data_IF_542295566392
#
_entry.id   IF_542295566392
#
_cell.length_a   1.000
_cell.length_b   1.000
_cell.length_c   1.000
_cell.angle_alpha   90.00
_cell.angle_beta   90.00
_cell.angle_gamma   90.00
#
_symmetry.space_group_name_H-M   'P 1'
#
loop_
_entity.id
_entity.type
_entity.pdbx_description
1 polymer ?
#
# COMPACT_ATOMS: atom_id res chain seq x y z
N UNK A 1 -18.04 28.24 12.82
CA UNK A 1 -18.89 27.44 12.62
C UNK A 1 -19.23 26.48 13.58
N UNK A 2 -17.79 26.58 14.93
CA UNK A 2 -18.66 26.07 16.22
C UNK A 2 -19.49 27.36 16.71
N UNK A 3 -20.64 25.99 17.70
CA UNK A 3 -21.31 26.82 18.71
C UNK A 3 -20.73 27.04 19.86
N UNK A 4 -21.00 28.07 20.48
CA UNK A 4 -20.17 28.74 21.83
C UNK A 4 -19.21 28.05 22.50
N UNK A 5 -20.08 26.70 22.52
CA UNK A 5 -19.40 25.50 23.50
C UNK A 5 -17.92 24.97 22.95
N UNK A 6 -18.15 24.24 21.57
CA UNK A 6 -17.14 23.96 20.73
C UNK A 6 -16.26 25.22 20.84
N UNK A 7 -16.31 26.88 20.31
CA UNK A 7 -15.62 27.63 20.65
C UNK A 7 -14.62 27.51 21.64
N UNK A 8 -15.34 27.66 22.97
CA UNK A 8 -14.59 27.58 24.72
C UNK A 8 -14.19 26.43 24.28
N UNK A 9 -14.13 25.30 24.24
CA UNK A 9 -13.54 23.96 24.25
C UNK A 9 -11.89 23.87 23.03
N UNK A 10 -12.14 24.92 22.04
CA UNK A 10 -11.05 24.89 20.94
C UNK A 10 -10.52 25.94 21.90
N UNK A 11 -10.46 26.98 22.07
CA UNK A 11 -9.83 27.90 22.77
C UNK A 11 -8.83 27.23 24.40
N UNK A 12 -9.46 26.28 24.77
CA UNK A 12 -8.70 25.63 25.71
C UNK A 12 -8.06 24.62 25.52
N UNK A 13 -8.03 24.16 24.10
CA UNK A 13 -6.98 22.97 23.38
C UNK A 13 -6.25 23.85 23.23
N UNK A 14 -6.37 25.02 22.48
CA UNK A 14 -5.05 25.94 21.77
C UNK A 14 -4.27 26.64 23.05
N UNK A 15 -4.72 26.79 24.12
CA UNK A 15 -4.06 27.76 25.26
C UNK A 15 -3.63 26.46 25.87
N UNK A 16 -3.92 25.24 26.08
CA UNK A 16 -3.34 23.88 27.47
C UNK A 16 -2.24 23.50 25.87
N UNK A 17 -2.20 23.58 24.48
CA UNK A 17 -1.25 23.26 23.74
C UNK A 17 0.32 24.09 23.65
N UNK A 18 -0.08 25.19 23.99
CA UNK A 18 0.98 26.91 24.20
C UNK A 18 1.57 26.45 25.00
N UNK A 19 0.52 26.01 26.08
CA UNK A 19 1.63 25.86 27.81
C UNK A 19 2.16 24.71 27.18
N UNK A 20 1.82 23.63 27.14
CA UNK A 20 2.61 22.18 26.85
C UNK A 20 3.79 22.45 26.07
N UNK A 21 3.79 23.15 24.76
CA UNK A 21 4.59 23.75 24.13
C UNK A 21 5.85 24.62 24.65
N UNK A 22 5.32 25.47 25.61
CA UNK A 22 6.09 26.46 26.44
C UNK A 22 6.97 25.59 27.25
N UNK A 23 6.37 24.74 28.05
CA UNK A 23 6.77 23.92 29.31
C UNK A 23 7.99 22.40 28.71
N UNK A 24 7.89 21.97 27.26
CA UNK A 24 8.60 21.27 26.52
C UNK A 24 9.84 22.34 26.26
N UNK A 25 9.67 23.31 25.78
CA UNK A 25 10.37 24.30 25.35
C UNK A 25 11.68 24.79 26.41
N UNK A 26 11.20 25.27 27.73
CA UNK A 26 11.51 25.76 28.86
C UNK A 26 12.12 24.29 29.74
N UNK A 27 11.32 23.09 29.68
CA UNK A 27 12.34 21.95 29.95
C UNK A 27 13.71 21.43 29.36
N UNK A 28 13.83 21.79 27.78
CA UNK A 28 14.73 21.53 26.61
C UNK A 28 15.97 22.84 27.32
N UNK A 29 15.75 23.49 27.90
CA UNK A 29 16.64 24.82 27.91
C UNK A 29 17.10 24.78 29.19
N UNK A 30 16.53 24.36 30.24
CA UNK A 30 17.11 23.96 31.40
C UNK A 30 18.01 22.59 31.90
N UNK A 31 18.25 22.18 30.73
CA UNK A 31 19.73 21.13 31.12
C UNK A 31 19.18 20.07 31.95
N UNK A 32 19.17 18.42 31.70
CA UNK A 32 19.54 17.50 32.29
C UNK A 32 19.58 17.29 33.81
N UNK A 33 18.49 17.92 34.53
CA UNK A 33 18.65 17.81 35.83
C UNK A 33 16.83 17.08 36.57
N UNK A 34 16.42 17.07 35.93
CA UNK A 34 14.81 16.24 35.95
C UNK A 34 14.30 15.52 34.67
N UNK A 35 14.89 14.42 34.10
CA UNK A 35 14.46 13.70 33.15
C UNK A 35 13.18 12.93 33.31
N UNK A 36 12.54 13.23 34.52
CA UNK A 36 10.92 12.71 34.55
C UNK A 36 9.74 13.69 34.46
N UNK A 37 10.54 15.28 34.64
CA UNK A 37 9.95 16.28 33.96
C UNK A 37 9.38 16.39 32.66
N UNK A 38 11.03 15.90 32.16
CA UNK A 38 10.25 16.32 30.42
C UNK A 38 10.01 15.36 30.34
N UNK A 39 9.75 13.92 30.44
CA UNK A 39 9.42 12.82 30.09
C UNK A 39 7.55 13.13 30.19
N UNK A 40 6.99 13.40 31.29
CA UNK A 40 5.95 14.37 31.87
C UNK A 40 5.55 15.46 31.01
N UNK A 41 6.52 16.41 30.53
CA UNK A 41 5.99 17.29 29.66
C UNK A 41 5.34 17.06 28.08
N UNK A 42 6.13 15.91 27.29
CA UNK A 42 6.63 15.28 26.44
C UNK A 42 5.07 14.41 26.41
N UNK A 43 4.95 13.87 27.09
CA UNK A 43 3.48 13.10 27.88
C UNK A 43 2.19 13.82 27.60
N UNK A 44 1.95 14.71 28.15
CA UNK A 44 1.30 15.95 28.76
C UNK A 44 0.96 16.90 27.08
N UNK A 45 2.18 16.93 26.46
CA UNK A 45 2.05 17.32 24.63
C UNK A 45 1.55 16.80 23.43
N UNK A 46 1.83 15.61 24.06
CA UNK A 46 1.10 14.25 23.14
C UNK A 46 -0.38 14.38 23.32
N UNK A 47 -0.42 13.67 24.57
CA UNK A 47 -2.38 14.16 25.40
C UNK A 47 -3.08 15.04 24.72
N UNK A 48 -2.45 16.75 24.59
CA UNK A 48 -2.93 17.83 24.08
C UNK A 48 -2.98 17.46 22.82
N UNK A 49 -2.52 16.94 22.15
CA UNK A 49 -2.02 17.24 20.41
C UNK A 49 -3.01 16.31 20.03
N UNK A 50 -3.30 14.90 20.68
CA UNK A 50 -4.08 13.99 20.11
C UNK A 50 -5.32 14.71 20.45
N UNK A 51 -6.21 15.14 21.84
CA UNK A 51 -7.36 15.68 21.83
C UNK A 51 -7.51 17.33 20.94
N UNK A 52 -6.44 18.12 21.25
CA UNK A 52 -7.06 18.56 19.95
C UNK A 52 -7.40 18.08 18.49
N UNK A 53 -6.63 17.42 18.12
CA UNK A 53 -6.75 16.81 16.88
C UNK A 53 -7.72 16.05 16.72
N UNK A 54 -8.71 15.12 18.18
CA UNK A 54 -9.95 14.52 18.09
C UNK A 54 -10.78 15.11 18.21
N UNK A 55 -10.67 16.37 18.62
CA UNK A 55 -11.67 17.33 19.06
C UNK A 55 -11.60 18.48 17.27
N UNK A 56 -10.92 18.09 16.58
CA UNK A 56 -11.20 19.35 15.10
C UNK A 56 -11.49 18.29 14.21
N UNK A 57 -11.21 17.00 14.13
CA UNK A 57 -11.75 15.39 13.27
C UNK A 57 -13.24 15.53 13.92
N UNK A 58 -13.20 15.57 15.26
CA UNK A 58 -15.02 14.91 15.65
C UNK A 58 -16.27 16.40 15.52
N UNK A 59 -15.21 17.58 15.27
CA UNK A 59 -16.06 18.36 14.95
C UNK A 59 -15.66 19.05 13.36
N UNK A 60 -15.21 18.74 12.71
CA UNK A 60 -15.20 18.69 11.18
C UNK A 60 -16.19 17.29 10.47
N UNK A 61 -15.91 16.32 11.19
CA UNK A 61 -17.36 15.20 10.38
C UNK A 61 -18.55 15.47 10.79
N UNK A 62 -18.52 16.21 11.99
CA UNK A 62 -19.62 16.64 12.66
C UNK A 62 -20.66 18.11 11.76
N UNK A 63 -19.85 18.43 10.81
CA UNK A 63 -20.13 19.32 9.70
C UNK A 63 -20.01 19.25 8.00
N UNK A 64 -19.79 17.82 8.20
CA UNK A 64 -19.52 16.93 6.86
C UNK A 64 -18.57 17.37 5.66
N UNK A 65 -17.67 17.91 6.64
CA UNK A 65 -15.93 18.30 5.97
C UNK A 65 -14.86 17.41 6.13
N UNK A 66 -14.73 17.06 4.85
CA UNK A 66 -13.27 16.10 4.83
C UNK A 66 -12.31 16.69 5.09
N UNK A 67 -11.62 17.13 6.13
CA UNK A 67 -10.21 17.72 6.59
C UNK A 67 -9.04 16.63 5.91
N UNK A 68 -8.57 17.15 4.68
CA UNK A 68 -8.17 17.38 3.44
C UNK A 68 -6.37 16.69 3.84
N UNK A 69 -6.27 16.44 3.12
CA UNK A 69 -4.60 15.89 3.52
C UNK A 69 -3.98 17.15 3.85
N UNK A 70 -3.49 16.94 4.77
CA UNK A 70 -1.75 17.85 5.33
C UNK A 70 -1.32 17.21 4.24
N UNK A 71 0.32 18.27 3.45
CA UNK A 71 0.92 17.46 2.61
C UNK A 71 1.68 16.50 3.99
N UNK A 72 1.66 15.28 3.26
CA UNK A 72 2.56 14.17 3.81
C UNK A 72 4.21 14.68 3.99
N UNK A 73 4.63 15.11 5.13
CA UNK A 73 6.32 14.62 5.47
C UNK A 73 6.83 14.11 5.07
N UNK A 74 8.12 13.53 4.48
CA UNK A 74 9.10 12.52 4.13
C UNK A 74 9.01 12.03 5.81
N UNK A 75 9.56 10.97 6.01
CA UNK A 75 9.62 9.97 6.74
C UNK A 75 11.54 10.50 7.27
N UNK A 76 11.34 10.81 8.59
CA UNK A 76 12.76 11.09 8.75
C UNK A 76 13.29 9.86 9.89
N UNK A 77 14.71 9.57 9.38
CA UNK A 77 15.30 8.77 9.26
C UNK A 77 16.12 8.77 11.03
N UNK A 78 16.05 9.85 11.03
CA UNK A 78 16.75 9.83 12.95
C UNK A 78 15.49 9.78 13.76
N UNK A 79 13.94 9.55 13.68
CA UNK A 79 12.88 9.32 14.29
C UNK A 79 12.54 7.84 14.34
N UNK A 80 13.48 7.27 13.63
CA UNK A 80 12.77 5.36 13.86
C UNK A 80 13.30 4.54 14.51
N UNK A 81 12.23 4.15 16.03
CA UNK A 81 12.38 3.03 16.89
C UNK A 81 11.61 2.25 16.65
N UNK A 82 11.71 1.15 17.61
CA UNK A 82 11.21 -0.26 17.92
C UNK A 82 10.22 -1.46 16.73
N UNK A 83 10.52 -1.38 15.57
CA UNK A 83 9.87 -2.16 14.46
C UNK A 83 11.20 -3.54 14.55
N UNK A 84 10.46 -4.45 13.66
CA UNK A 84 11.87 -5.59 13.23
C UNK A 84 12.78 -4.90 12.83
N UNK A 85 14.07 -5.50 13.07
CA UNK A 85 15.41 -4.71 12.02
C UNK A 85 15.49 -4.50 10.74
N UNK A 86 14.87 -5.67 10.18
CA UNK A 86 14.81 -5.36 8.79
C UNK A 86 13.67 -4.70 8.32
N UNK A 87 12.51 -4.36 8.94
CA UNK A 87 11.20 -3.29 8.16
C UNK A 87 12.45 -2.04 9.14
N UNK A 88 12.78 -1.72 10.15
CA UNK A 88 13.58 -0.43 9.72
C UNK A 88 14.71 -0.05 8.79
N UNK A 89 15.51 -1.11 8.54
CA UNK A 89 16.27 -0.73 7.39
C UNK A 89 15.97 -0.59 6.00
N UNK A 90 14.52 -1.30 5.57
CA UNK A 90 14.02 -0.89 4.31
C UNK A 90 13.45 0.76 4.44
N UNK A 91 13.30 1.38 6.26
CA UNK A 91 12.35 2.62 6.12
C UNK A 91 13.72 3.91 6.05
N UNK A 92 14.45 3.12 6.28
CA UNK A 92 15.73 3.89 6.43
C UNK A 92 16.14 4.19 4.66
N UNK A 93 16.45 3.06 4.22
CA UNK A 93 16.52 2.99 2.50
C UNK A 93 15.87 3.64 1.65
N UNK A 94 14.25 3.55 2.28
CA UNK A 94 13.71 4.64 1.13
C UNK A 94 13.83 5.80 1.79
N UNK A 95 14.28 6.26 2.78
CA UNK A 95 14.20 7.43 2.82
C UNK A 95 15.62 8.28 1.98
N UNK A 96 16.60 7.23 2.65
CA UNK A 96 17.65 7.89 2.45
C UNK A 96 18.27 7.95 0.66
N UNK A 97 17.71 6.17 0.35
CA UNK A 97 18.26 6.51 -1.17
C UNK A 97 16.97 6.64 -2.20
N UNK A 98 17.55 7.80 -3.12
CA UNK A 98 16.70 7.79 -4.08
C UNK A 98 15.81 6.50 -5.07
N UNK A 99 14.96 6.52 -5.30
CA UNK A 99 14.04 5.31 -5.87
C UNK A 99 13.52 5.66 -7.20
N UNK A 100 12.37 4.66 -7.66
CA UNK A 100 11.97 5.07 -8.75
C UNK A 100 10.30 6.26 -8.09
N UNK A 101 9.78 6.02 -7.31
CA UNK A 101 9.29 7.11 -6.58
C UNK A 101 9.91 8.80 -6.43
N UNK A 102 11.16 8.95 -6.07
CA UNK A 102 11.83 9.71 -6.25
C UNK A 102 11.50 10.20 -7.57
N UNK A 103 12.09 9.45 -8.39
CA UNK A 103 11.89 10.00 -9.98
C UNK A 103 10.59 10.34 -10.31
N UNK A 104 9.93 9.44 -10.25
CA UNK A 104 8.46 10.19 -10.79
C UNK A 104 7.84 11.08 -10.09
N UNK A 105 8.62 11.42 -8.90
CA UNK A 105 8.04 13.36 -8.33
C UNK A 105 8.57 14.02 -8.61
N UNK A 106 9.66 13.96 -9.32
CA UNK A 106 10.79 14.92 -9.51
C UNK A 106 11.53 15.21 -8.78
N UNK A 107 11.70 14.01 -7.67
CA UNK A 107 12.40 14.65 -6.09
C UNK A 107 13.95 14.33 -6.69
N UNK A 108 15.04 15.12 -5.49
CA UNK A 108 16.55 14.49 -5.71
C UNK A 108 16.78 13.53 -5.58
N UNK A 109 17.61 13.08 -6.72
CA UNK A 109 17.97 11.81 -7.37
C UNK A 109 19.69 11.70 -7.18
N UNK A 110 20.28 12.65 -6.03
CA UNK A 110 21.42 12.75 -5.66
C UNK A 110 21.97 11.85 -4.28
N UNK A 111 22.75 11.30 -4.19
CA UNK A 111 23.44 10.78 -3.55
C UNK A 111 23.76 11.22 -2.07
N UNK A 112 23.64 11.63 -1.04
CA UNK A 112 24.79 12.18 -0.27
C UNK A 112 25.57 10.87 0.72
N UNK A 113 26.64 11.65 0.67
CA UNK A 113 27.53 11.01 1.59
C UNK A 113 28.33 11.68 3.16
N UNK A 114 28.25 10.73 4.24
CA UNK A 114 28.73 11.08 5.27
C UNK A 114 30.41 11.93 5.16
N UNK A 115 31.04 12.71 5.62
CA UNK A 115 32.16 13.03 5.33
C UNK A 115 33.08 11.85 5.56
N UNK A 116 33.77 11.66 4.72
CA UNK A 116 35.00 10.00 5.69
C UNK A 116 34.66 9.13 5.40
N UNK A 117 33.03 8.79 4.36
CA UNK A 117 33.04 8.17 3.71
C UNK A 117 34.16 7.38 3.13
N UNK A 118 34.11 6.23 3.10
CA UNK A 118 35.39 5.53 2.07
C UNK A 118 35.21 5.27 0.61
N UNK A 119 36.07 5.65 -0.35
CA UNK A 119 35.67 5.49 -1.61
C UNK A 119 34.85 4.57 -2.34
N UNK A 120 35.06 3.15 -1.79
CA UNK A 120 34.93 1.94 -2.27
C UNK A 120 33.31 1.83 -1.93
N UNK A 121 32.98 2.59 -0.77
CA UNK A 121 31.51 2.08 -0.27
C UNK A 121 30.87 3.12 -0.86
N UNK A 122 31.16 4.46 -1.21
CA UNK A 122 30.04 5.09 -2.55
C UNK A 122 29.99 5.13 -3.40
N UNK A 123 31.45 4.39 -4.46
CA UNK A 123 31.21 3.39 -5.26
C UNK A 123 30.16 1.93 -5.44
N UNK A 124 30.12 1.41 -4.43
CA UNK A 124 29.16 0.40 -4.37
C UNK A 124 27.84 0.51 -4.27
N UNK A 125 27.53 2.13 -3.48
CA UNK A 125 26.47 2.84 -3.10
C UNK A 125 25.66 3.04 -4.27
N UNK A 126 26.70 3.77 -4.81
CA UNK A 126 26.13 4.62 -6.55
C UNK A 126 25.85 3.39 -7.29
N UNK A 127 26.16 2.34 -7.60
CA UNK A 127 26.29 1.10 -8.62
C UNK A 127 24.66 0.55 -7.83
N UNK A 128 24.47 0.24 -6.43
CA UNK A 128 23.41 -0.44 -6.28
C UNK A 128 22.03 0.34 -6.36
N UNK A 129 22.40 1.33 -6.32
CA UNK A 129 20.44 2.43 -6.46
C UNK A 129 20.63 2.41 -7.38
N UNK A 130 21.57 2.88 -8.19
CA UNK A 130 21.74 3.29 -9.73
C UNK A 130 21.19 1.89 -10.79
N UNK A 131 21.29 0.97 -9.94
CA UNK A 131 20.84 -0.49 -10.85
C UNK A 131 19.50 -0.99 -10.36
N UNK A 132 19.19 -0.53 -9.13
CA UNK A 132 18.47 -0.63 -8.76
C UNK A 132 17.01 0.23 -8.92
N UNK A 133 17.17 1.51 -9.37
CA UNK A 133 16.29 2.42 -9.70
C UNK A 133 16.22 2.27 -10.77
N UNK A 134 17.15 2.14 -12.25
CA UNK A 134 16.32 1.66 -13.35
C UNK A 134 16.22 0.64 -13.62
N UNK A 135 15.98 -0.28 -12.91
CA UNK A 135 15.23 -1.79 -13.05
C UNK A 135 14.00 -1.32 -12.34
N UNK A 136 13.67 -0.64 -11.33
CA UNK A 136 12.67 -0.40 -10.94
C UNK A 136 11.73 0.38 -11.85
N UNK A 137 12.55 1.52 -12.68
CA UNK A 137 11.82 2.51 -13.39
C UNK A 137 11.02 1.15 -14.86
N UNK A 138 12.33 0.21 -15.59
CA UNK A 138 11.70 -0.51 -16.23
C UNK A 138 10.74 -1.27 -16.50
N UNK A 139 10.71 -1.75 -15.08
CA UNK A 139 9.48 -2.93 -15.19
C UNK A 139 8.16 -1.87 -14.19
N UNK A 140 8.29 -0.92 -13.71
CA UNK A 140 7.43 0.05 -12.98
C UNK A 140 6.25 0.66 -14.65
N UNK A 141 7.36 1.38 -15.11
CA UNK A 141 6.72 1.70 -16.61
C UNK A 141 6.83 1.19 -17.83
N UNK A 142 6.82 -0.02 -17.31
CA UNK A 142 7.18 -1.07 -18.70
C UNK A 142 7.66 -0.61 -20.03
N UNK A 143 8.63 0.13 -19.74
CA UNK A 143 9.77 0.58 -20.44
C UNK A 143 11.04 1.62 -20.41
N UNK A 144 11.44 0.56 -21.41
CA UNK A 144 13.25 0.96 -21.85
C UNK A 144 13.41 2.69 -21.43
N UNK A 145 12.47 2.99 -21.89
CA UNK A 145 12.73 5.13 -22.33
C UNK A 145 12.72 5.56 -20.44
N UNK A 146 11.89 5.38 -19.84
CA UNK A 146 11.96 5.71 -18.72
C UNK A 146 12.97 5.36 -17.62
N UNK A 147 13.59 4.37 -18.54
CA UNK A 147 14.58 3.73 -17.38
C UNK A 147 16.39 4.60 -18.03
N UNK A 148 15.97 4.18 -19.17
CA UNK A 148 16.80 5.04 -19.59
C UNK A 148 17.05 6.61 -19.14
N UNK A 149 15.62 7.41 -18.95
CA UNK A 149 15.85 8.54 -18.39
C UNK A 149 15.90 8.72 -17.43
N UNK A 150 15.61 7.75 -16.55
CA UNK A 150 16.00 7.28 -15.17
C UNK A 150 17.44 7.21 -14.52
N UNK A 151 18.07 6.95 -15.72
CA UNK A 151 19.91 6.62 -15.52
C UNK A 151 20.50 7.84 -16.05
N UNK A 152 19.88 8.86 -16.78
CA UNK A 152 20.60 10.19 -17.53
C UNK A 152 20.38 10.90 -16.18
N UNK A 153 19.00 10.77 -15.95
CA UNK A 153 18.69 11.99 -14.42
C UNK A 153 20.06 11.31 -13.18
N UNK A 154 19.69 10.37 -13.20
CA UNK A 154 20.48 9.57 -11.99
C UNK A 154 22.31 10.17 -11.99
N UNK A 155 22.65 10.06 -12.89
CA UNK A 155 23.90 9.77 -13.61
C UNK A 155 24.54 11.50 -13.77
N UNK A 156 23.67 12.12 -14.00
CA UNK A 156 23.62 13.41 -14.09
C UNK A 156 24.05 14.41 -12.72
N UNK A 157 23.09 13.89 -11.60
CA UNK A 157 23.09 14.34 -10.65
C UNK A 157 23.95 13.95 -9.77
N UNK A 158 25.16 12.65 -9.81
CA UNK A 158 25.57 12.36 -9.03
C UNK A 158 26.71 12.41 -10.17
N UNK A 159 27.41 13.46 -10.73
CA UNK A 159 28.48 13.62 -11.97
C UNK A 159 28.93 12.17 -12.27
N UNK A 160 28.08 11.22 -12.80
CA UNK A 160 28.86 10.33 -13.45
C UNK A 160 28.54 10.13 -14.86
N UNK A 161 27.87 11.13 -15.57
CA UNK A 161 27.99 11.07 -16.97
C UNK A 161 28.69 12.77 -17.62
N UNK A 162 29.12 13.17 -16.63
CA UNK A 162 29.88 14.63 -16.95
C UNK A 162 30.96 14.67 -17.58
N UNK A 163 31.24 15.73 -18.78
CA UNK A 163 32.27 15.82 -19.53
C UNK A 163 34.03 15.59 -18.37
N UNK A 164 33.79 15.63 -16.91
CA UNK A 164 35.37 15.70 -15.93
C UNK A 164 34.80 14.64 -15.61
N UNK A 165 33.89 13.44 -15.68
CA UNK A 165 33.81 12.21 -14.88
C UNK A 165 35.31 11.58 -14.92
N UNK A 166 35.63 11.13 -13.69
CA UNK A 166 36.82 10.35 -13.78
C UNK A 166 36.64 8.77 -13.97
N UNK A 167 37.67 7.87 -14.17
CA UNK A 167 37.40 6.89 -14.76
C UNK A 167 36.46 5.62 -14.19
N UNK A 168 36.47 5.89 -12.56
CA UNK A 168 36.12 5.00 -11.96
C UNK A 168 34.55 5.82 -11.83
N UNK A 169 34.09 6.98 -11.90
CA UNK A 169 32.71 7.24 -12.19
C UNK A 169 32.06 6.84 -13.58
N UNK A 170 33.12 7.08 -14.91
CA UNK A 170 32.48 6.44 -16.03
C UNK A 170 32.26 4.77 -15.72
N UNK A 171 32.86 3.98 -15.10
CA UNK A 171 32.63 2.75 -15.14
C UNK A 171 31.22 2.56 -14.16
N UNK A 172 31.01 3.18 -12.98
CA UNK A 172 30.20 3.18 -12.54
C UNK A 172 28.66 3.16 -13.63
N UNK A 173 28.49 4.40 -14.24
CA UNK A 173 27.47 4.23 -15.08
C UNK A 173 28.16 3.14 -16.37
N UNK A 174 29.05 3.04 -16.81
CA UNK A 174 29.09 1.81 -17.42
C UNK A 174 28.39 0.60 -16.60
N UNK A 175 28.57 0.09 -15.58
CA UNK A 175 27.80 -1.00 -14.67
C UNK A 175 26.38 -0.73 -14.61
N UNK A 176 26.05 -0.05 -14.62
CA UNK A 176 24.32 0.40 -14.11
C UNK A 176 23.56 0.23 -15.98
N UNK A 177 24.52 0.86 -16.44
CA UNK A 177 23.83 0.54 -18.06
C UNK A 177 24.09 -0.89 -18.54
N UNK A 178 24.74 -1.47 -18.24
CA UNK A 178 25.00 -3.01 -18.55
C UNK A 178 23.68 -3.66 -18.40
N UNK A 179 23.48 -3.76 -16.83
CA UNK A 179 22.53 -3.78 -15.95
C UNK A 179 21.46 -3.92 -16.62
N UNK A 180 20.86 -2.31 -16.93
CA UNK A 180 19.65 -2.29 -17.50
C UNK A 180 19.54 -3.32 -18.89
N UNK A 181 20.67 -2.99 -19.69
CA UNK A 181 20.82 -3.98 -20.50
C UNK A 181 20.44 -5.10 -20.52
N UNK A 182 20.92 -5.78 -19.47
CA UNK A 182 20.71 -7.53 -18.95
C UNK A 182 19.18 -7.44 -19.03
N UNK A 183 19.24 -6.62 -18.34
CA UNK A 183 17.37 -6.74 -17.70
C UNK A 183 16.36 -6.51 -19.04
N UNK A 184 16.49 -5.82 -19.66
CA UNK A 184 15.72 -5.85 -21.17
C UNK A 184 16.26 -7.33 -21.77
N UNK A 185 17.23 -7.31 -21.83
CA UNK A 185 17.19 -8.54 -22.94
C UNK A 185 16.76 -10.00 -21.83
N UNK A 186 16.53 -10.07 -20.92
CA UNK A 186 15.74 -11.05 -20.19
C UNK A 186 14.50 -11.09 -20.11
N UNK A 187 13.97 -9.87 -20.46
CA UNK A 187 12.61 -9.29 -20.26
C UNK A 187 12.36 -9.25 -21.84
N UNK A 188 12.65 -9.93 -22.55
CA UNK A 188 12.77 -10.17 -24.55
C UNK A 188 12.01 -11.29 -24.88
N UNK A 189 11.94 -12.40 -23.76
CA UNK A 189 11.09 -13.52 -24.40
C UNK A 189 9.76 -13.65 -23.76
N UNK A 190 9.83 -12.94 -22.40
CA UNK A 190 8.37 -13.21 -21.65
C UNK A 190 8.58 -11.97 -20.42
N UNK A 191 8.01 -10.39 -21.30
CA UNK A 191 8.52 -9.37 -20.51
C UNK A 191 7.31 -9.42 -19.13
N UNK A 192 6.19 -10.20 -19.27
CA UNK A 192 5.42 -10.05 -18.30
C UNK A 192 5.68 -11.38 -16.94
N UNK A 193 6.28 -12.04 -17.13
CA UNK A 193 6.63 -13.43 -16.05
C UNK A 193 8.32 -12.16 -15.88
N UNK A 194 8.91 -11.57 -16.54
CA UNK A 194 10.17 -10.97 -15.99
C UNK A 194 10.05 -10.02 -14.72
N UNK A 195 8.63 -9.23 -15.27
CA UNK A 195 7.93 -7.98 -14.52
C UNK A 195 7.54 -8.89 -13.34
N UNK A 196 6.67 -9.71 -13.32
CA UNK A 196 6.13 -10.48 -11.75
C UNK A 196 7.21 -11.22 -11.17
N UNK A 197 8.08 -12.24 -11.68
CA UNK A 197 9.43 -12.30 -11.21
C UNK A 197 9.94 -11.09 -10.20
N UNK A 198 10.62 -10.33 -11.04
CA UNK A 198 11.14 -9.21 -10.26
C UNK A 198 10.26 -8.55 -9.36
N UNK A 199 9.17 -7.82 -9.49
CA UNK A 199 8.37 -7.55 -8.07
C UNK A 199 8.21 -8.53 -6.98
N UNK A 200 8.07 -9.57 -7.23
CA UNK A 200 8.11 -10.82 -6.10
C UNK A 200 9.67 -10.72 -5.78
N UNK A 201 10.42 -11.22 -5.89
CA UNK A 201 11.39 -11.01 -5.41
C UNK A 201 12.27 -9.74 -4.86
N UNK A 202 11.12 -8.61 -5.10
CA UNK A 202 11.54 -6.78 -4.31
C UNK A 202 10.23 -6.88 -3.88
N UNK A 203 9.33 -7.26 -3.61
CA UNK A 203 8.00 -7.12 -2.74
C UNK A 203 7.83 -6.51 -1.71
N UNK A 204 9.20 -6.96 -0.47
CA UNK A 204 8.71 -6.21 0.94
C UNK A 204 9.87 -5.05 0.55
N UNK A 205 10.52 -4.75 -0.13
CA UNK A 205 11.51 -2.99 -0.70
C UNK A 205 10.44 -2.38 -1.42
N UNK A 206 9.95 -2.84 -2.41
CA UNK A 206 8.28 -1.80 -3.17
C UNK A 206 7.90 -1.48 -2.57
N UNK A 207 6.60 -2.54 -1.98
CA UNK A 207 6.35 -2.11 -0.24
C UNK A 207 6.55 -0.98 0.31
N UNK A 208 7.46 -1.10 1.09
CA UNK A 208 7.71 0.11 2.00
C UNK A 208 8.51 1.03 1.62
N UNK A 209 9.06 1.58 0.09
CA UNK A 209 9.24 2.56 -0.71
C UNK A 209 7.71 3.24 -1.32
N UNK A 210 6.94 2.28 -1.14
CA UNK A 210 5.61 2.96 -1.85
C UNK A 210 4.90 3.44 -0.92
N UNK A 211 4.82 2.76 0.27
CA UNK A 211 4.31 3.74 1.47
C UNK A 211 4.84 4.75 2.20
N UNK A 212 6.22 4.92 2.14
CA UNK A 212 6.84 5.84 2.88
C UNK A 212 6.78 7.08 1.83
N UNK A 213 6.51 6.49 0.57
CA UNK A 213 6.52 7.87 -0.34
C UNK A 213 4.86 7.96 -0.32
N UNK A 214 4.17 7.39 0.35
CA UNK A 214 2.45 7.94 0.60
C UNK A 214 2.27 8.22 1.61
N UNK A 215 2.86 7.59 2.86
CA UNK A 215 2.33 8.06 4.11
C UNK A 215 3.08 8.31 4.96
N UNK A 216 5.02 8.84 4.51
CA UNK A 216 5.88 9.29 5.60
C UNK A 216 5.96 8.96 6.79
N UNK A 217 5.68 10.31 7.16
CA UNK A 217 5.78 10.94 9.02
C UNK A 217 4.96 10.24 9.33
N UNK A 218 3.41 9.89 8.44
CA UNK A 218 1.94 9.48 9.43
C UNK A 218 2.41 7.84 9.88
N UNK A 219 3.24 7.17 9.14
CA UNK A 219 3.89 6.17 9.58
C UNK A 219 4.52 5.97 10.72
N UNK A 220 3.89 5.05 11.88
CA UNK A 220 4.08 4.52 12.88
C UNK A 220 5.55 3.35 12.87
N UNK A 221 6.51 3.99 13.00
CA UNK A 221 7.91 3.36 12.68
C UNK A 221 7.99 1.92 14.48
N UNK A 222 7.85 2.13 15.50
CA UNK A 222 7.60 1.25 16.95
C UNK A 222 6.46 0.36 16.58
N UNK A 223 5.33 0.64 15.92
CA UNK A 223 4.29 -0.47 16.03
C UNK A 223 3.76 -1.44 14.59
N UNK A 224 4.80 -1.00 13.48
CA UNK A 224 4.87 -2.09 12.25
C UNK A 224 5.84 -2.55 12.38
N UNK A 225 5.24 -3.90 11.73
CA UNK A 225 6.23 -4.80 11.38
C UNK A 225 6.07 -5.05 9.88
N UNK A 226 7.16 -6.37 9.64
CA UNK A 226 7.17 -7.07 8.11
C UNK A 226 5.48 -7.32 7.62
N UNK A 227 5.00 -7.92 8.60
CA UNK A 227 3.69 -7.91 7.73
C UNK A 227 2.67 -6.36 7.90
N UNK A 228 2.42 -5.62 8.93
CA UNK A 228 1.83 -4.72 8.70
C UNK A 228 2.58 -3.29 8.78
N UNK A 229 2.04 -2.63 7.96
CA UNK A 229 2.50 -1.01 8.56
C UNK A 229 1.22 -0.44 9.34
N UNK A 230 1.73 0.48 10.35
CA UNK A 230 0.74 1.01 11.37
C UNK A 230 0.76 2.94 11.52
N UNK A 231 0.13 3.22 11.24
CA UNK A 231 0.12 4.92 11.00
C UNK A 231 -0.53 5.24 12.66
N UNK A 232 0.59 6.55 12.57
CA UNK A 232 0.56 7.14 14.06
C UNK A 232 -0.90 7.71 14.37
N UNK A 233 -1.42 7.77 15.80
CA UNK A 233 -2.70 8.44 16.04
C UNK A 233 -3.90 7.45 15.91
N UNK A 234 -3.94 5.60 15.80
CA UNK A 234 -4.68 5.28 15.40
C UNK A 234 -5.48 5.56 13.87
N UNK A 235 -4.79 6.17 13.20
CA UNK A 235 -5.42 7.02 11.53
C UNK A 235 -5.48 5.55 11.03
N UNK A 236 -4.91 4.39 11.14
CA UNK A 236 -5.29 2.60 10.26
C UNK A 236 -4.18 1.82 10.20
N UNK A 237 -4.45 0.81 9.45
CA UNK A 237 -3.32 -0.09 9.42
C UNK A 237 -3.00 -0.51 7.62
N UNK A 238 -1.86 -1.07 7.40
CA UNK A 238 -2.00 -1.58 6.02
C UNK A 238 -1.26 -2.57 6.16
N UNK A 239 -1.39 -3.52 5.65
CA UNK A 239 -0.63 -5.14 5.11
C UNK A 239 0.10 -4.96 4.59
N UNK A 240 1.59 -5.72 4.83
CA UNK A 240 2.55 -5.60 4.10
C UNK A 240 2.06 -6.94 3.54
N UNK A 241 2.98 -7.44 2.26
CA UNK A 241 3.42 -8.68 1.61
C UNK A 241 1.90 -9.49 0.90
N UNK A 242 1.07 -8.55 0.98
CA UNK A 242 -0.07 -8.94 -0.05
C UNK A 242 0.25 -8.85 -1.38
N UNK A 243 1.00 -9.61 -2.55
CA UNK A 243 1.66 -9.68 -3.57
C UNK A 243 0.81 -8.95 -4.60
N UNK A 244 0.40 -7.36 -5.20
CA UNK A 244 -0.13 -6.77 -6.12
C UNK A 244 0.18 -7.79 -7.59
N UNK A 245 -1.13 -8.61 -7.99
CA UNK A 245 -1.31 -8.76 -9.27
C UNK A 245 -2.20 -8.05 -10.89
N UNK A 246 -1.40 -7.49 -10.99
CA UNK A 246 -2.40 -6.67 -12.20
C UNK A 246 -2.57 -7.57 -13.29
N UNK A 247 -4.32 -7.29 -13.80
CA UNK A 247 -5.14 -8.57 -14.21
C UNK A 247 -4.76 -8.25 -15.83
N UNK A 248 -3.64 -7.25 -16.23
CA UNK A 248 -3.90 -6.66 -17.47
C UNK A 248 -2.17 -7.89 -17.69
N UNK A 249 -1.59 -8.45 -17.11
CA UNK A 249 -0.16 -9.09 -16.67
C UNK A 249 -0.72 -10.84 -16.91
N UNK A 250 -2.18 -11.45 -16.74
CA UNK A 250 -2.68 -12.47 -16.68
C UNK A 250 -2.62 -13.03 -18.25
N UNK A 251 -1.88 -14.76 -17.48
CA UNK A 251 -1.68 -15.26 -18.92
C UNK A 251 -2.90 -16.26 -19.64
N UNK A 252 -4.16 -15.98 -18.87
CA UNK A 252 -5.48 -16.87 -19.52
C UNK A 252 -5.56 -15.77 -20.11
N UNK A 253 -6.57 -16.36 -21.57
CA UNK A 253 -7.42 -16.18 -22.70
C UNK A 253 -8.01 -17.13 -23.17
N UNK A 254 -9.05 -17.28 -22.54
CA UNK A 254 -10.36 -18.31 -23.08
C UNK A 254 -11.38 -17.37 -23.86
N UNK A 255 -11.63 -17.52 -24.61
CA UNK A 255 -13.09 -17.21 -25.58
C UNK A 255 -14.12 -18.73 -25.67
N UNK A 256 -15.41 -18.08 -24.83
CA UNK A 256 -16.36 -18.85 -24.84
C UNK A 256 -17.65 -18.64 -25.39
N UNK A 257 -18.43 -19.09 -25.76
CA UNK A 257 -19.39 -18.74 -26.76
C UNK A 257 -20.21 -17.20 -26.90
N UNK A 258 -20.33 -16.75 -25.46
CA UNK A 258 -21.03 -15.74 -24.55
C UNK A 258 -20.16 -15.00 -23.94
N UNK A 259 -19.12 -14.99 -23.48
CA UNK A 259 -17.82 -14.59 -23.28
C UNK A 259 -16.76 -14.93 -23.13
N UNK A 260 -16.03 -13.91 -22.76
CA UNK A 260 -14.18 -13.95 -23.31
C UNK A 260 -13.71 -13.55 -21.75
N UNK A 261 -13.00 -14.17 -21.14
CA UNK A 261 -12.03 -13.94 -19.68
C UNK A 261 -10.45 -13.99 -20.18
N UNK A 262 -10.27 -12.92 -20.26
CA UNK A 262 -9.14 -12.62 -20.91
C UNK A 262 -8.14 -11.54 -19.60
N UNK A 263 -6.94 -11.32 -20.44
CA UNK A 263 -6.15 -9.97 -19.38
C UNK A 263 -7.06 -8.73 -19.62
N UNK A 264 -7.60 -8.31 -19.07
CA UNK A 264 -8.09 -6.78 -18.43
C UNK A 264 -9.52 -7.48 -18.46
N UNK A 265 -10.10 -8.16 -18.48
CA UNK A 265 -11.45 -8.88 -17.92
C UNK A 265 -11.59 -10.02 -17.13
N UNK A 266 -11.20 -9.99 -15.70
CA UNK A 266 -10.69 -10.99 -14.96
C UNK A 266 -10.42 -10.54 -13.43
N UNK A 267 -10.67 -8.90 -12.95
CA UNK A 267 -10.92 -8.38 -11.80
C UNK A 267 -11.07 -9.35 -10.72
N UNK A 268 -12.38 -10.08 -11.01
CA UNK A 268 -13.09 -11.45 -9.87
C UNK A 268 -11.98 -12.69 -9.66
N UNK A 269 -11.40 -13.65 -10.49
CA UNK A 269 -10.66 -14.38 -10.02
C UNK A 269 -9.13 -13.61 -9.38
N UNK A 270 -8.85 -12.78 -10.15
CA UNK A 270 -7.61 -11.95 -9.63
C UNK A 270 -7.16 -11.56 -8.26
N UNK A 271 -8.43 -10.51 -7.98
CA UNK A 271 -8.64 -10.46 -6.61
C UNK A 271 -8.97 -11.36 -5.66
N UNK A 272 -9.31 -12.34 -5.97
CA UNK A 272 -9.82 -13.49 -4.70
C UNK A 272 -8.59 -14.23 -4.51
N UNK A 273 -7.76 -14.66 -6.24
CA UNK A 273 -6.58 -15.30 -6.26
C UNK A 273 -5.28 -14.07 -5.32
N UNK A 274 -5.41 -12.96 -5.81
CA UNK A 274 -4.35 -12.34 -4.54
C UNK A 274 -4.40 -12.46 -3.07
N UNK A 275 -5.67 -12.93 -2.51
CA UNK A 275 -6.23 -12.73 -1.06
C UNK A 275 -5.69 -14.24 -0.92
N UNK A 276 -6.12 -15.30 -1.60
CA UNK A 276 -6.00 -16.09 -1.62
C UNK A 276 -4.10 -16.84 -1.53
N UNK A 277 -3.49 -16.51 -1.93
CA UNK A 277 -2.31 -16.32 -2.14
C UNK A 277 -1.53 -16.09 -0.81
N UNK A 278 -1.98 -14.89 -0.96
CA UNK A 278 -1.15 -14.14 0.55
C UNK A 278 -2.27 -14.95 2.02
N UNK A 279 -2.84 -15.93 2.05
CA UNK A 279 -3.76 -16.87 2.94
C UNK A 279 -2.31 -18.49 2.72
N UNK A 280 -1.81 -17.87 1.95
CA UNK A 280 -0.55 -18.90 1.83
C UNK A 280 -0.93 -20.64 0.77
N UNK A 281 -2.20 -19.91 0.17
CA UNK A 281 -2.23 -21.52 -1.19
C UNK A 281 -0.92 -20.98 -1.80
N UNK A 282 -0.66 -22.63 -2.86
CA UNK A 282 0.14 -22.55 -3.67
C UNK A 282 -0.39 -22.86 -5.00
N UNK A 283 0.27 -22.04 -5.99
CA UNK A 283 0.18 -22.83 -7.63
C UNK A 283 -0.04 -24.44 -7.83
N UNK A 284 -1.01 -25.05 -8.17
CA UNK A 284 -1.07 -26.64 -8.12
C UNK A 284 -0.84 -27.02 -9.62
N UNK A 285 -0.87 -26.28 -10.81
CA UNK A 285 -1.08 -26.01 -11.68
C UNK A 285 -0.10 -25.77 -12.91
N UNK A 286 1.11 -25.57 -11.96
CA UNK A 286 2.65 -25.28 -12.79
C UNK A 286 2.26 -23.65 -12.98
N UNK A 287 1.47 -22.62 -12.96
CA UNK A 287 1.37 -21.51 -13.27
C UNK A 287 2.42 -20.31 -12.64
N UNK A 288 3.06 -19.27 -13.18
CA UNK A 288 3.65 -18.26 -12.05
C UNK A 288 2.75 -17.49 -11.27
N UNK A 289 1.41 -16.62 -11.79
CA UNK A 289 0.36 -16.32 -10.78
C UNK A 289 -0.36 -17.48 -10.55
N UNK A 290 -0.85 -16.66 -9.54
CA UNK A 290 -1.87 -17.62 -8.53
C UNK A 290 -3.28 -17.54 -9.28
N UNK A 291 -3.62 -16.03 -10.20
CA UNK A 291 -5.06 -16.67 -10.93
C UNK A 291 -5.43 -17.42 -12.18
N UNK A 292 -3.95 -17.62 -12.55
CA UNK A 292 -3.81 -18.19 -13.69
C UNK A 292 -3.99 -19.69 -13.66
N UNK A 293 -3.44 -19.88 -12.46
CA UNK A 293 -3.46 -21.38 -11.44
C UNK A 293 -4.88 -21.65 -11.26
N UNK A 294 -5.62 -20.70 -10.57
CA UNK A 294 -7.05 -20.39 -10.01
C UNK A 294 -7.94 -20.92 -11.41
N UNK A 295 -8.09 -20.19 -12.38
CA UNK A 295 -8.65 -19.92 -13.60
C UNK A 295 -8.77 -21.06 -14.38
N UNK A 296 -7.52 -21.85 -14.36
CA UNK A 296 -6.68 -23.39 -14.90
C UNK A 296 -7.87 -24.39 -13.85
N UNK A 297 -7.35 -24.42 -12.47
CA UNK A 297 -8.31 -25.67 -11.50
C UNK A 297 -9.93 -25.38 -11.78
N UNK A 298 -10.15 -24.05 -11.85
CA UNK A 298 -11.70 -24.09 -12.66
C UNK A 298 -11.96 -24.60 -13.76
N UNK A 299 -11.42 -24.60 -14.27
CA UNK A 299 -11.21 -25.35 -16.17
C UNK A 299 -11.44 -26.74 -15.44
N UNK A 300 -10.54 -27.36 -15.15
CA UNK A 300 -10.31 -28.66 -14.81
C UNK A 300 -11.28 -29.32 -14.21
N UNK A 301 -11.62 -28.98 -12.76
CA UNK A 301 -12.87 -29.48 -12.41
C UNK A 301 -14.18 -28.82 -12.91
N UNK A 302 -14.72 -28.44 -14.29
CA UNK A 302 -15.23 -28.11 -14.91
C UNK A 302 -16.73 -27.44 -13.82
N UNK A 303 -15.67 -26.33 -13.11
CA UNK A 303 -16.68 -24.65 -12.07
C UNK A 303 -16.56 -23.70 -13.65
N UNK A 304 -15.62 -23.85 -14.25
CA UNK A 304 -15.58 -22.79 -15.30
C UNK A 304 -16.10 -23.66 -16.72
N UNK A 305 -17.53 -23.22 -17.30
CA UNK A 305 -17.89 -23.51 -18.80
C UNK A 305 -18.43 -22.68 -19.25
N UNK A 306 -18.99 -21.60 -18.66
CA UNK A 306 -19.87 -20.07 -19.59
C UNK A 306 -18.79 -19.05 -19.40
N UNK A 307 -17.80 -19.17 -18.76
CA UNK A 307 -16.54 -17.96 -18.64
C UNK A 307 -17.43 -16.70 -17.48
N UNK A 308 -18.36 -16.57 -16.91
CA UNK A 308 -18.67 -15.84 -16.47
C UNK A 308 -19.16 -16.29 -14.97
N UNK A 309 -19.01 -17.80 -14.24
CA UNK A 309 -18.83 -18.31 -13.36
C UNK A 309 -18.03 -17.60 -11.90
N UNK A 310 -17.13 -17.29 -12.60
CA UNK A 310 -15.63 -16.30 -11.88
C UNK A 310 -16.33 -15.49 -11.12
N UNK A 311 -17.49 -15.03 -11.49
CA UNK A 311 -18.52 -13.36 -10.93
C UNK A 311 -18.68 -13.47 -9.85
N UNK A 312 -18.79 -14.77 -9.63
CA UNK A 312 -20.12 -15.01 -8.49
C UNK A 312 -19.10 -15.94 -7.37
N UNK A 313 -19.74 -15.69 -6.13
CA UNK A 313 -18.70 -16.42 -4.74
C UNK A 313 -19.01 -17.40 -5.14
N UNK A 314 -20.40 -18.07 -5.10
CA UNK A 314 -20.78 -19.41 -4.89
C UNK A 314 -19.78 -20.69 -6.26
N UNK A 315 -19.05 -20.13 -7.04
CA UNK A 315 -18.08 -20.29 -7.94
C UNK A 315 -16.63 -20.24 -7.51
N UNK A 316 -16.15 -18.95 -6.92
CA UNK A 316 -14.91 -18.99 -6.03
C UNK A 316 -14.71 -19.62 -4.82
N UNK A 317 -16.03 -19.79 -4.13
CA UNK A 317 -15.99 -20.98 -3.44
C UNK A 317 -15.12 -22.88 -3.43
N UNK A 318 -15.85 -23.24 -4.26
CA UNK A 318 -15.76 -24.24 -5.07
C UNK A 318 -14.28 -24.20 -5.66
N UNK A 319 -13.60 -23.34 -6.14
CA UNK A 319 -12.46 -23.67 -6.51
C UNK A 319 -11.27 -23.14 -5.49
N UNK A 320 -12.15 -22.34 -4.32
CA UNK A 320 -10.66 -21.97 -2.78
C UNK A 320 -11.01 -23.55 -2.30
N UNK A 321 -11.77 -24.25 -2.31
CA UNK A 321 -11.71 -25.27 -1.28
C UNK A 321 -10.77 -26.75 -2.03
N UNK A 322 -10.20 -26.34 -3.82
CA UNK A 322 -9.09 -26.79 -3.92
C UNK A 322 -7.82 -26.82 -3.45
N UNK A 323 -7.98 -25.27 -2.47
CA UNK A 323 -6.50 -24.56 -1.98
C UNK A 323 -7.10 -25.20 -0.30
N UNK A 324 -8.02 -25.55 0.09
CA UNK A 324 -7.59 -25.77 1.56
C UNK A 324 -7.94 -24.32 2.00
N UNK A 325 -9.59 -23.68 1.45
CA UNK A 325 -9.62 -22.62 1.91
C UNK A 325 -11.47 -22.58 1.56
N UNK A 326 -12.05 -21.06 2.50
CA UNK A 326 -13.29 -20.88 2.28
C UNK A 326 -13.22 -19.70 2.12
N UNK A 327 -14.63 -18.94 1.23
CA UNK A 327 -14.88 -17.57 1.49
C UNK A 327 -16.12 -17.55 2.90
N UNK A 328 -15.31 -16.16 3.34
CA UNK A 328 -15.88 -16.16 4.72
C UNK A 328 -16.87 -14.46 4.08
N UNK A 329 -18.21 -14.50 3.74
CA UNK A 329 -18.59 -12.92 3.82
C UNK A 329 -18.71 -12.56 4.88
N UNK A 330 -18.25 -10.48 4.67
CA UNK A 330 -18.56 -9.87 6.10
C UNK A 330 -19.79 -9.35 6.20
N UNK A 331 -20.49 -9.25 7.13
CA UNK A 331 -21.67 -8.80 7.48
C UNK A 331 -21.62 -7.14 7.76
N UNK A 332 -22.90 -6.37 6.93
CA UNK A 332 -23.04 -5.34 7.58
C UNK A 332 -22.97 -4.64 8.87
N UNK A 333 -22.07 -3.50 9.13
CA UNK A 333 -22.33 -2.89 10.27
C UNK A 333 -23.48 -2.88 11.22
N UNK A 334 -23.32 -3.02 12.45
CA UNK A 334 -24.17 -2.69 13.51
C UNK A 334 -24.20 -1.50 13.91
N UNK A 335 -25.57 -0.89 14.02
CA UNK A 335 -25.69 0.54 14.60
C UNK A 335 -26.64 0.79 15.80
N UNK A 336 -26.24 0.92 17.07
CA UNK A 336 -27.07 0.66 18.42
C UNK A 336 -28.09 1.76 18.02
N UNK A 337 -29.39 1.38 18.06
CA UNK A 337 -30.84 2.31 18.31
C UNK A 337 -30.49 2.87 19.77
N UNK A 338 -30.37 4.48 20.15
CA UNK A 338 -30.47 5.23 21.25
C UNK A 338 -32.03 4.55 21.85
N UNK A 339 -31.75 4.53 23.31
CA UNK A 339 -32.57 5.04 23.96
C UNK A 339 -33.82 3.44 24.41
N UNK A 340 -33.32 2.05 24.08
CA UNK A 340 -33.69 0.85 24.02
C UNK A 340 -33.27 0.22 25.10
N UNK A 341 -33.60 -0.56 25.51
CA UNK A 341 -33.29 -1.22 26.72
C UNK A 341 -33.95 -2.73 26.57
N UNK A 342 -33.56 -3.77 26.44
CA UNK A 342 -31.70 -3.92 26.22
C UNK A 342 -31.50 -3.41 24.77
N UNK A 343 -30.45 -2.61 24.51
CA UNK A 343 -29.85 -1.98 23.38
C UNK A 343 -30.02 -2.89 21.86
N UNK A 344 -31.13 -2.27 21.33
CA UNK A 344 -31.41 -3.10 19.98
C UNK A 344 -30.80 -2.37 18.73
N UNK A 345 -30.10 -2.87 18.06
CA UNK A 345 -29.43 -2.86 16.87
C UNK A 345 -30.40 -2.29 15.48
N UNK A 346 -29.61 -2.08 14.58
CA UNK A 346 -29.72 -1.89 13.31
C UNK A 346 -28.61 -2.11 12.30
N UNK A 347 -29.05 -2.62 10.90
CA UNK A 347 -28.10 -2.90 10.12
C UNK A 347 -27.73 -1.92 9.72
N UNK A 348 -26.29 -1.35 9.16
CA UNK A 348 -25.54 -0.21 8.34
C UNK A 348 -25.87 -0.51 7.23
N UNK A 349 -25.92 0.79 6.53
CA UNK A 349 -25.62 0.78 4.89
C UNK A 349 -24.07 0.19 4.24
N UNK A 350 -23.29 0.04 5.34
CA UNK A 350 -21.88 -0.29 5.00
C UNK A 350 -21.35 -1.61 5.88
N UNK A 351 -20.06 -1.89 5.73
CA UNK A 351 -19.64 -3.12 6.35
C UNK A 351 -18.06 -2.43 6.87
N UNK A 352 -17.71 -1.22 7.16
CA UNK A 352 -16.60 -0.29 7.04
C UNK A 352 -16.01 -1.28 8.28
N UNK A 353 -16.70 -0.64 9.63
CA UNK A 353 -16.07 -1.29 10.53
C UNK A 353 -15.94 -2.98 10.62
N UNK A 354 -16.62 -3.71 10.32
CA UNK A 354 -16.28 -5.63 9.55
C UNK A 354 -15.26 -5.62 8.52
N UNK A 355 -15.02 -4.53 7.90
CA UNK A 355 -14.07 -4.49 6.65
C UNK A 355 -12.19 -4.50 7.78
N UNK A 356 -12.77 -2.84 8.47
CA UNK A 356 -11.32 -2.74 9.46
C UNK A 356 -11.32 -3.64 10.12
N UNK A 357 -11.89 -4.54 11.08
CA UNK A 357 -11.81 -5.65 12.44
C UNK A 357 -10.81 -6.48 10.81
N UNK A 358 -11.18 -7.52 9.57
CA UNK A 358 -10.62 -7.95 9.12
C UNK A 358 -9.26 -7.61 8.76
N UNK A 359 -8.96 -6.51 8.44
CA UNK A 359 -7.53 -5.77 8.60
C UNK A 359 -6.93 -5.81 9.35
N UNK A 360 -7.61 -5.37 10.48
CA UNK A 360 -6.82 -5.63 11.72
C UNK A 360 -6.58 -6.95 12.00
N UNK A 361 -7.26 -7.96 11.69
CA UNK A 361 -6.77 -9.29 12.02
C UNK A 361 -5.54 -9.91 10.77
N UNK A 362 -5.05 -8.84 9.81
CA UNK A 362 -4.43 -9.36 9.10
C UNK A 362 -4.71 -10.36 8.26
N UNK A 363 -6.36 -9.62 7.57
CA UNK A 363 -7.39 -10.16 6.52
C UNK A 363 -7.00 -9.75 5.65
N UNK A 364 -6.63 -9.72 4.39
CA UNK A 364 -7.33 -8.59 3.55
C UNK A 364 -8.84 -8.94 2.94
N UNK A 365 -9.53 -7.99 2.09
CA UNK A 365 -10.61 -8.25 1.94
C UNK A 365 -11.00 -8.02 0.83
N UNK A 366 -11.55 -9.25 -0.08
CA UNK A 366 -12.24 -8.72 -1.62
C UNK A 366 -13.80 -8.29 -1.64
N UNK A 367 -13.31 -6.65 -2.33
CA UNK A 367 -14.50 -6.20 -2.45
C UNK A 367 -15.28 -6.09 -3.78
N UNK A 368 -16.61 -5.44 -3.92
CA UNK A 368 -16.91 -4.93 -5.20
C UNK A 368 -17.66 -3.83 -4.77
N UNK A 369 -17.01 -2.86 -6.04
CA UNK A 369 -17.84 -1.17 -6.18
C UNK A 369 -18.14 -1.32 -7.60
N UNK A 370 -18.93 -0.16 -7.95
CA UNK A 370 -19.35 0.30 -9.19
C UNK A 370 -18.75 1.39 -9.57
N UNK A 371 -17.57 0.93 -10.51
CA UNK A 371 -16.75 2.14 -10.95
C UNK A 371 -16.89 2.89 -12.34
N UNK A 372 -17.89 4.25 -12.90
CA UNK A 372 -18.02 5.21 -13.21
C UNK A 372 -16.55 5.40 -13.96
N UNK A 373 -15.71 4.64 -14.67
CA UNK A 373 -14.28 5.01 -14.85
C UNK A 373 -13.97 4.05 -16.06
N UNK A 374 -14.01 4.91 -17.22
CA UNK A 374 -13.77 4.71 -18.20
C UNK A 374 -12.24 4.02 -18.05
N UNK A 375 -11.75 2.67 -18.96
CA UNK A 375 -12.79 1.31 -19.04
C UNK A 375 -13.53 0.68 -18.25
N UNK A 376 -13.66 0.81 -17.26
CA UNK A 376 -14.45 0.39 -16.04
C UNK A 376 -15.78 0.85 -15.57
N UNK A 377 -17.13 0.40 -16.45
CA UNK A 377 -18.30 1.47 -16.38
C UNK A 377 -19.27 0.87 -15.48
N UNK A 378 -18.69 -0.17 -15.28
CA UNK A 378 -19.53 -1.18 -14.61
C UNK A 378 -19.27 -1.80 -12.49
N UNK A 379 -19.91 -2.95 -12.64
CA UNK A 379 -19.13 -3.67 -11.54
C UNK A 379 -17.81 -4.13 -11.60
N UNK A 380 -16.64 -3.97 -10.79
CA UNK A 380 -15.40 -4.16 -10.48
C UNK A 380 -15.03 -4.87 -9.43
N UNK A 381 -14.10 -5.90 -9.21
CA UNK A 381 -12.96 -6.20 -8.01
C UNK A 381 -12.25 -6.10 -7.62
N UNK A 382 -12.03 -5.60 -6.34
CA UNK A 382 -10.53 -5.02 -6.14
C UNK A 382 -10.29 -5.88 -4.71
N UNK A 383 -9.11 -5.33 -3.92
CA UNK A 383 -9.00 -6.20 -2.61
C UNK A 383 -8.54 -4.85 -2.00
N UNK A 384 -8.91 -4.76 -0.94
CA UNK A 384 -9.00 -3.60 0.29
C UNK A 384 -7.69 -4.64 1.15
N UNK A 385 -6.26 -3.81 1.25
CA UNK A 385 -5.44 -4.18 1.80
C UNK A 385 -4.75 -3.23 2.82
N UNK A 386 -5.71 -2.04 3.61
CA UNK A 386 -5.70 -1.12 4.50
C UNK A 386 -6.28 -0.21 4.50
N UNK A 387 -6.70 0.85 5.41
CA UNK A 387 -7.20 1.52 5.61
C UNK A 387 -6.37 2.98 6.63
N UNK A 388 -6.87 4.13 6.28
CA UNK A 388 -6.32 5.37 6.90
C UNK A 388 -7.27 6.00 7.30
N UNK A 389 -7.45 7.10 7.71
CA UNK A 389 -8.72 8.23 8.54
C UNK A 389 -9.47 8.62 7.05
N UNK A 390 -9.03 8.51 5.89
CA UNK A 390 -9.72 9.51 4.58
C UNK A 390 -10.22 7.54 3.91
N UNK A 391 -9.55 7.34 3.39
CA UNK A 391 -10.22 6.26 2.70
C UNK A 391 -9.52 4.51 2.65
N UNK A 392 -9.96 3.91 1.90
CA UNK A 392 -9.13 2.64 1.94
C UNK A 392 -8.15 2.67 1.11
N UNK A 393 -7.09 1.37 1.17
CA UNK A 393 -6.12 1.16 0.85
C UNK A 393 -5.76 0.02 -0.11
N UNK A 394 -5.96 0.05 -1.11
CA UNK A 394 -6.26 -1.20 -2.39
C UNK A 394 -5.14 -1.69 -2.98
N UNK A 395 -5.59 -2.86 -3.68
CA UNK A 395 -4.96 -3.31 -4.68
C UNK A 395 -5.66 -3.53 -5.96
N UNK A 396 -5.91 -2.46 -6.44
CA UNK A 396 -6.77 -2.47 -7.74
C UNK A 396 -6.29 -3.40 -8.73
N UNK A 397 -6.30 -4.75 -9.31
CA UNK A 397 -6.07 -5.25 -10.21
C UNK A 397 -5.87 -4.67 -11.62
N UNK A 398 -7.14 -3.41 -12.08
CA UNK A 398 -7.00 -3.12 -13.43
C UNK A 398 -6.05 -1.94 -13.72
N UNK A 399 -5.93 -1.13 -12.61
CA UNK A 399 -5.08 -0.07 -12.47
C UNK A 399 -5.51 0.99 -11.41
N UNK A 400 -4.71 2.30 -11.30
CA UNK A 400 -5.42 3.01 -10.31
C UNK A 400 -6.51 4.13 -11.21
N UNK A 401 -8.16 3.75 -10.15
CA UNK A 401 -9.46 3.88 -10.60
C UNK A 401 -9.21 5.91 -10.52
N UNK A 402 -8.44 6.12 -9.88
CA UNK A 402 -8.09 7.94 -9.09
C UNK A 402 -7.42 8.83 -10.49
N UNK A 403 -6.83 7.92 -11.51
CA UNK A 403 -6.11 8.46 -12.95
C UNK A 403 -7.05 8.19 -13.91
N UNK A 404 -6.76 9.17 -14.60
CA UNK A 404 -8.04 9.17 -15.88
C UNK A 404 -7.26 7.32 -17.03
N UNK A 405 -9.00 7.02 -17.20
CA UNK A 405 -8.12 6.01 -17.82
C UNK A 405 -7.54 4.64 -17.32
N UNK A 406 -7.61 4.63 -15.93
CA UNK A 406 -7.13 3.77 -15.26
C UNK A 406 -5.50 3.39 -15.31
N UNK A 407 -4.81 4.99 -15.38
CA UNK A 407 -3.23 4.63 -15.78
C UNK A 407 -2.77 4.12 -14.42
N UNK A 408 -1.20 3.41 -14.73
CA UNK A 408 -0.16 3.21 -13.89
C UNK A 408 -1.25 2.23 -12.61
N UNK A 409 -0.12 1.67 -11.84
CA UNK A 409 0.01 0.23 -11.05
C UNK A 409 -1.28 0.90 -10.02
N UNK A 410 -2.38 -0.07 -9.56
CA UNK A 410 -3.68 0.01 -9.03
C UNK A 410 -2.90 -0.50 -7.13
N UNK A 411 -1.52 -0.99 -7.45
CA UNK A 411 -0.83 -1.37 -5.97
C UNK A 411 -0.94 -0.23 -5.26
N UNK A 412 -1.41 -0.35 -3.82
CA UNK A 412 -1.36 0.53 -2.54
C UNK A 412 -2.31 1.76 -3.13
N UNK A 413 -3.57 1.51 -4.36
CA UNK A 413 -3.83 2.71 -4.32
C UNK A 413 -4.93 3.27 -3.31
N UNK A 414 -4.62 4.58 -3.12
CA UNK A 414 -5.94 5.16 -1.52
C UNK A 414 -7.38 5.80 -2.38
N UNK A 415 -8.18 5.37 -2.20
CA UNK A 415 -9.56 5.38 -1.84
C UNK A 415 -10.62 5.63 -1.45
N UNK A 416 -10.71 7.41 -1.42
CA UNK A 416 -12.09 7.80 -0.58
C UNK A 416 -13.18 6.62 -0.07
N UNK A 417 -13.85 6.63 1.49
CA UNK A 417 -15.11 6.15 1.85
C UNK A 417 -15.75 6.54 0.83
N UNK A 418 -17.02 5.63 0.71
CA UNK A 418 -17.96 5.97 0.31
C UNK A 418 -17.72 5.83 -1.38
N UNK A 419 -16.67 6.05 -1.81
CA UNK A 419 -16.58 6.32 -3.17
C UNK A 419 -16.44 4.48 -4.32
N UNK A 420 -17.65 4.82 -5.31
CA UNK A 420 -17.70 3.21 -5.98
C UNK A 420 -18.56 2.65 -4.81
N UNK A 421 -19.31 3.41 -3.85
CA UNK A 421 -19.93 1.72 -3.28
C UNK A 421 -18.84 0.93 -2.76
N UNK A 422 -17.89 0.95 -2.81
CA UNK A 422 -17.39 0.37 -2.44
C UNK A 422 -17.08 -0.08 -0.79
N UNK A 423 -17.52 -1.04 0.09
CA UNK A 423 -17.88 -1.90 1.43
C UNK A 423 -19.20 -1.47 1.50
N UNK A 424 -20.22 -1.21 0.86
CA UNK A 424 -21.71 -0.77 0.93
C UNK A 424 -22.09 -2.53 1.31
N UNK A 425 -23.28 -2.50 1.95
CA UNK A 425 -24.01 -3.42 2.52
C UNK A 425 -24.45 -4.61 1.09
N UNK A 426 -25.11 -3.90 -0.24
CA UNK A 426 -25.51 -4.71 -0.95
C UNK A 426 -24.04 -5.08 -1.78
N UNK A 427 -22.95 -4.57 -1.48
CA UNK A 427 -22.01 -4.92 -2.33
C UNK A 427 -21.33 -6.65 -1.89
N UNK A 428 -20.43 -6.86 -2.80
CA UNK A 428 -19.51 -8.03 -1.94
C UNK A 428 -18.49 -7.05 -1.57
N UNK A 429 -17.96 -8.38 -0.23
CA UNK A 429 -17.16 -8.07 0.93
C UNK A 429 -16.83 -9.30 1.13
N UNK A 430 -15.55 -9.75 1.47
CA UNK A 430 -15.40 -10.87 2.10
C UNK A 430 -13.74 -11.25 2.30
N UNK A 431 -13.25 -11.90 2.91
CA UNK A 431 -12.11 -12.89 3.33
C UNK A 431 -12.24 -13.93 3.25
N UNK A 432 -11.14 -14.57 2.90
CA UNK A 432 -10.38 -15.80 2.51
C UNK A 432 -9.99 -16.19 4.28
N UNK A 433 -10.36 -17.70 4.48
CA UNK A 433 -10.33 -18.15 5.75
C UNK A 433 -9.58 -19.95 5.10
N UNK A 434 -8.23 -20.51 5.66
CA UNK A 434 -8.03 -21.60 5.37
C UNK A 434 -8.62 -22.39 6.52
N UNK A 435 -9.09 -23.56 5.52
CA UNK A 435 -9.70 -24.67 6.17
C UNK A 435 -9.07 -25.37 7.36
N UNK A 436 -10.06 -26.24 8.62
CA UNK A 436 -8.95 -26.57 9.67
C UNK A 436 -8.21 -27.57 8.75
N UNK A 437 -7.33 -27.91 9.23
CA UNK A 437 -6.25 -29.38 8.96
C UNK A 437 -7.02 -30.62 9.47
N UNK A 438 -7.46 -31.30 8.19
CA UNK A 438 -7.71 -32.40 9.18
C UNK A 438 -6.47 -32.98 10.17
N UNK A 439 -6.75 -33.62 11.72
CA UNK A 439 -5.67 -33.90 12.50
C UNK A 439 -5.73 -35.38 11.94
N UNK A 440 -4.73 -35.81 11.02
CA UNK A 440 -4.38 -37.41 11.14
C UNK A 440 -3.93 -37.96 11.76
#
# INVERSE_FOLDING_TARGET
RLNPEGRAEYDRLTEELKAAELAESVGKTKGIFELKSWEEAQKKLEEVKLALKDFVISKAKAFGISVGKEPVKPLNAQSISNSSVDIQQRFIDAVENPNVNSYKTGGNLKLEFPEGTPPEKIKETLEKVGKQMVKDAFFDYDSSAHASEALEKFAAANGLNSPNATPEQKQIYAAIKSDLNAAVVYAKADFNTARIEYVRENYARLTTEKLVAEFGDRIDTQRSTDQVTVLKNGEGVILNQVYYDSQNDNKTNIQFKDYNLRPGNECSPTSTSIVSEYMGAKPQNGQNQQVDDFIKQAQKDGILVKGDELKKNIYLEKVLSQYEQKLVDLEPDLIPRPGTNPVKYETSAWKTESIKAALNEGKPVVVGGKFDVAPVTEGHRLVIVGYDSTGWIVHDPFGNANVTGYKGSGMYAHYDYGKWGIGSKDGTAFVIENLPKKEE
#
